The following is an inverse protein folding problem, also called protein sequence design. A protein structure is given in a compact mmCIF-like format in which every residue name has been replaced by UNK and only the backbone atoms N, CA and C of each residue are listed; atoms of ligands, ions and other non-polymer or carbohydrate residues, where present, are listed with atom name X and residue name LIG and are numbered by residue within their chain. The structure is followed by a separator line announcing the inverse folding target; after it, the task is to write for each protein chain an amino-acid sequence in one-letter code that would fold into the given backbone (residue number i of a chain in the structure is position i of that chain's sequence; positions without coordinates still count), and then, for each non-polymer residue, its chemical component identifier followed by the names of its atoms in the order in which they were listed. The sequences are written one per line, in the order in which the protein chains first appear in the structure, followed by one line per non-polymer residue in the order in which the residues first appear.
data_IF_526921370886
#
_entry.id   IF_526921370886
#
_cell.length_a   1.000
_cell.length_b   1.000
_cell.length_c   1.000
_cell.angle_alpha   90.00
_cell.angle_beta   90.00
_cell.angle_gamma   90.00
#
_symmetry.space_group_name_H-M   'P 1'
#
loop_
_entity.id
_entity.type
_entity.pdbx_description
1 polymer ?
#
# COMPACT_ATOMS: atom_id res chain seq x y z
N UNK A 1 -21.26 55.10 39.13
CA UNK A 1 -21.80 54.12 38.46
C UNK A 1 -21.18 53.27 37.71
N UNK A 2 -20.10 52.35 37.43
CA UNK A 2 -19.09 52.55 35.90
C UNK A 2 -19.66 51.21 35.28
N UNK A 3 -19.70 50.98 34.17
CA UNK A 3 -19.91 49.76 33.30
C UNK A 3 -18.53 49.68 32.53
N UNK A 4 -17.95 48.75 32.91
CA UNK A 4 -16.59 48.15 32.11
C UNK A 4 -17.28 47.18 31.15
N UNK A 5 -17.11 47.83 29.78
CA UNK A 5 -17.18 47.16 28.61
C UNK A 5 -15.46 46.08 28.31
N UNK A 6 -15.61 44.37 28.52
CA UNK A 6 -14.78 44.09 28.29
C UNK A 6 -14.84 43.55 26.83
N UNK A 7 -14.35 44.41 26.14
CA UNK A 7 -14.14 43.66 24.59
C UNK A 7 -13.07 42.22 24.24
N UNK A 8 -13.77 41.36 24.38
CA UNK A 8 -13.19 39.56 24.33
C UNK A 8 -12.68 39.91 22.33
N UNK A 9 -11.20 39.66 22.65
CA UNK A 9 -10.67 39.36 21.08
C UNK A 9 -11.26 37.58 20.73
N UNK A 10 -12.07 37.75 20.16
CA UNK A 10 -12.38 35.86 19.63
C UNK A 10 -11.45 35.75 18.51
N UNK A 11 -10.22 35.03 18.40
CA UNK A 11 -9.08 34.63 17.75
C UNK A 11 -9.88 33.26 17.08
N UNK A 12 -10.08 33.95 15.56
CA UNK A 12 -11.07 32.24 15.15
C UNK A 12 -9.34 31.70 14.49
N UNK A 13 -9.19 30.49 14.78
CA UNK A 13 -8.10 29.76 14.59
C UNK A 13 -8.63 29.25 13.14
N UNK A 14 -8.05 29.44 11.99
CA UNK A 14 -8.71 29.17 10.38
C UNK A 14 -7.25 27.90 10.30
N UNK A 15 -8.17 27.06 10.69
CA UNK A 15 -7.42 25.32 10.21
C UNK A 15 -7.87 25.85 8.69
N UNK A 16 -6.46 25.90 8.08
CA UNK A 16 -6.55 25.22 6.67
C UNK A 16 -5.85 23.83 6.53
N UNK A 17 -6.55 23.33 6.08
CA UNK A 17 -6.76 21.79 5.75
C UNK A 17 -5.77 21.61 4.51
N UNK A 18 -4.30 21.89 4.91
CA UNK A 18 -3.67 21.30 3.73
C UNK A 18 -4.11 19.89 2.79
N UNK A 19 -4.66 20.18 1.73
CA UNK A 19 -5.11 18.58 0.98
C UNK A 19 -3.90 17.88 0.67
N UNK A 20 -3.12 16.92 0.74
CA UNK A 20 -2.34 16.30 0.88
C UNK A 20 -2.30 15.73 -0.68
N UNK A 21 -1.17 16.63 -1.38
CA UNK A 21 -1.61 15.85 -2.74
C UNK A 21 -0.66 14.17 -2.56
N UNK A 22 -2.06 13.29 -3.23
CA UNK A 22 -1.35 12.05 -3.44
C UNK A 22 -0.06 11.80 -3.88
N UNK A 23 0.76 11.37 -3.29
CA UNK A 23 1.99 10.73 -3.89
C UNK A 23 1.95 9.73 -5.16
N UNK A 24 3.01 10.15 -6.34
CA UNK A 24 2.84 9.16 -7.52
C UNK A 24 3.15 7.57 -6.64
N UNK A 25 2.46 6.69 -7.54
CA UNK A 25 2.87 5.14 -7.32
C UNK A 25 4.24 5.03 -7.91
N UNK A 26 5.00 4.40 -7.42
CA UNK A 26 6.05 4.08 -7.37
C UNK A 26 6.70 2.57 -8.31
N UNK A 27 5.25 1.95 -7.91
CA UNK A 27 5.40 0.24 -8.34
C UNK A 27 5.12 0.68 -10.29
N UNK A 28 5.58 0.14 -10.60
CA UNK A 28 5.51 0.02 -12.03
C UNK A 28 4.42 -1.21 -12.54
N UNK A 29 3.38 -0.90 -13.35
CA UNK A 29 2.39 -2.15 -13.84
C UNK A 29 1.99 -2.98 -12.69
N UNK A 30 2.10 -1.97 -11.54
CA UNK A 30 0.97 -2.68 -10.22
C UNK A 30 -0.56 -2.84 -10.57
N UNK A 31 -1.18 -2.69 -11.52
CA UNK A 31 -2.48 -3.00 -12.34
C UNK A 31 -2.45 -4.05 -13.42
N UNK A 32 -1.48 -4.37 -13.34
CA UNK A 32 -0.85 -5.71 -14.68
C UNK A 32 -1.25 -5.08 -15.90
N UNK A 33 -2.02 -3.76 -16.30
CA UNK A 33 -2.32 -3.60 -17.48
C UNK A 33 -1.51 -3.42 -18.86
N UNK A 34 -0.45 -3.72 -18.10
CA UNK A 34 0.84 -3.62 -19.57
C UNK A 34 1.09 -5.09 -19.64
N UNK A 35 0.74 -5.96 -18.75
CA UNK A 35 1.16 -7.78 -19.15
C UNK A 35 1.82 -8.29 -18.23
N UNK A 36 2.38 -8.94 -18.10
CA UNK A 36 3.84 -9.47 -17.86
C UNK A 36 5.33 -8.84 -17.57
N UNK A 37 5.24 -7.28 -17.52
CA UNK A 37 6.25 -6.66 -17.09
C UNK A 37 6.36 -6.14 -16.17
N UNK A 38 7.44 -5.16 -15.78
CA UNK A 38 7.77 -4.47 -14.39
C UNK A 38 7.79 -4.70 -12.97
N UNK A 39 7.80 -6.46 -13.00
CA UNK A 39 7.68 -7.43 -11.96
C UNK A 39 8.86 -8.32 -12.10
N UNK A 40 9.42 -9.05 -11.13
CA UNK A 40 10.12 -10.47 -11.16
C UNK A 40 9.23 -11.48 -10.28
N UNK A 41 9.14 -12.98 -10.40
CA UNK A 41 8.88 -13.85 -9.92
C UNK A 41 9.76 -15.14 -9.68
N UNK A 42 9.58 -15.75 -8.72
CA UNK A 42 10.13 -17.32 -8.64
C UNK A 42 8.80 -18.12 -9.36
N UNK A 43 7.48 -17.89 -9.25
CA UNK A 43 7.12 -19.00 -10.37
C UNK A 43 7.38 -18.90 -11.92
N UNK A 44 6.86 -20.19 -12.29
CA UNK A 44 6.84 -20.09 -13.75
C UNK A 44 5.69 -19.25 -14.00
N UNK A 45 6.02 -18.47 -15.45
CA UNK A 45 5.27 -17.60 -16.05
C UNK A 45 4.47 -18.85 -17.27
N UNK A 46 3.08 -19.06 -17.22
CA UNK A 46 2.46 -19.53 -18.07
C UNK A 46 1.39 -18.96 -18.52
N UNK A 47 1.26 -18.91 -20.14
CA UNK A 47 -0.05 -18.54 -20.71
C UNK A 47 -0.25 -19.31 -22.50
N UNK A 48 -1.52 -19.90 -22.49
CA UNK A 48 -2.45 -19.96 -21.27
C UNK A 48 -1.83 -20.52 -19.87
N UNK A 49 -2.63 -20.31 -18.45
CA UNK A 49 -1.98 -21.00 -17.26
C UNK A 49 -2.68 -22.44 -16.90
N UNK A 50 -1.84 -23.53 -17.14
CA UNK A 50 -1.60 -25.16 -17.20
C UNK A 50 -2.13 -25.01 -15.92
N UNK A 51 -2.77 -24.31 -14.88
CA UNK A 51 -2.69 -24.88 -13.26
C UNK A 51 -1.59 -26.35 -12.72
N UNK A 52 -0.67 -25.47 -12.83
CA UNK A 52 0.53 -26.52 -12.15
C UNK A 52 0.82 -25.29 -11.53
N UNK A 53 1.69 -26.05 -9.89
CA UNK A 53 1.64 -25.53 -8.84
C UNK A 53 2.78 -24.33 -8.92
N UNK A 54 2.92 -23.62 -8.34
CA UNK A 54 4.56 -22.67 -8.60
C UNK A 54 4.59 -21.86 -10.11
N UNK A 55 3.19 -21.89 -10.79
CA UNK A 55 2.99 -20.98 -11.94
C UNK A 55 1.91 -19.70 -11.70
N UNK A 56 2.13 -18.91 -13.08
CA UNK A 56 1.28 -17.98 -12.53
C UNK A 56 0.82 -17.53 -14.39
N UNK A 57 0.08 -16.81 -14.33
CA UNK A 57 -0.08 -15.97 -15.31
C UNK A 57 -0.24 -14.63 -15.52
N UNK A 58 -0.53 -13.74 -16.47
CA UNK A 58 -1.13 -12.13 -16.30
C UNK A 58 -2.58 -12.07 -17.20
N UNK A 59 -3.40 -11.49 -16.93
CA UNK A 59 -4.70 -11.76 -17.37
C UNK A 59 -6.12 -11.20 -16.74
N UNK A 60 -7.24 -11.49 -17.79
CA UNK A 60 -8.40 -10.80 -17.31
C UNK A 60 -9.73 -11.84 -17.01
N UNK A 61 -8.42 -12.81 -17.31
CA UNK A 61 -10.33 -14.05 -16.81
C UNK A 61 -9.42 -15.73 -16.67
N UNK A 62 -10.52 -16.53 -15.55
CA UNK A 62 -9.89 -17.16 -15.13
C UNK A 62 -11.21 -18.59 -15.42
N UNK A 63 -11.17 -19.41 -16.08
CA UNK A 63 -12.64 -20.33 -15.98
C UNK A 63 -12.06 -21.61 -15.46
N UNK A 64 -13.04 -22.21 -15.65
CA UNK A 64 -12.95 -22.78 -14.68
C UNK A 64 -12.25 -24.21 -14.51
N UNK A 65 -11.35 -24.71 -13.31
CA UNK A 65 -13.01 -24.94 -11.93
C UNK A 65 -12.64 -23.68 -11.03
N UNK A 66 -11.93 -22.16 -11.32
CA UNK A 66 -11.92 -21.13 -10.79
C UNK A 66 -13.22 -20.57 -10.90
N UNK A 67 -13.95 -19.76 -10.05
CA UNK A 67 -15.28 -18.98 -10.07
C UNK A 67 -14.56 -17.99 -11.20
N UNK A 68 -15.62 -17.29 -11.57
CA UNK A 68 -15.07 -16.61 -12.99
C UNK A 68 -14.98 -14.96 -12.00
N UNK A 69 -14.24 -14.77 -11.87
CA UNK A 69 -13.93 -13.42 -11.41
C UNK A 69 -13.40 -12.29 -12.45
N UNK A 70 -13.51 -11.30 -11.63
CA UNK A 70 -12.83 -9.68 -12.70
C UNK A 70 -11.94 -8.86 -11.93
N UNK A 71 -11.30 -8.23 -12.46
CA UNK A 71 -9.69 -7.56 -12.36
C UNK A 71 -10.29 -6.41 -10.71
N UNK A 72 -9.50 -6.07 -10.66
CA UNK A 72 -10.13 -4.88 -9.04
C UNK A 72 -10.32 -3.78 -9.56
N UNK A 73 -8.96 -3.38 -10.38
CA UNK A 73 -8.54 -1.79 -10.88
C UNK A 73 -10.25 -1.00 -11.47
N UNK A 74 -10.73 -2.37 -12.36
CA UNK A 74 -12.04 -2.05 -13.33
C UNK A 74 -13.14 -2.46 -12.86
N UNK A 75 -13.43 -3.95 -12.27
CA UNK A 75 -13.99 -4.65 -11.61
C UNK A 75 -14.90 -4.98 -12.85
N UNK A 76 -14.30 -5.50 -13.91
CA UNK A 76 -14.47 -5.82 -15.41
C UNK A 76 -14.00 -6.95 -16.05
N UNK A 77 -14.27 -7.88 -16.99
CA UNK A 77 -13.86 -8.54 -17.38
C UNK A 77 -12.43 -7.77 -18.33
N UNK A 78 -12.28 -6.74 -18.55
CA UNK A 78 -11.02 -6.47 -19.72
C UNK A 78 -10.11 -6.07 -18.85
N UNK A 79 -9.99 -5.82 -17.58
CA UNK A 79 -8.64 -5.31 -16.76
C UNK A 79 -7.73 -6.44 -16.50
N UNK A 80 -6.64 -6.43 -15.90
CA UNK A 80 -5.56 -7.56 -16.25
C UNK A 80 -5.00 -7.77 -14.62
N UNK A 81 -4.91 -8.82 -14.10
CA UNK A 81 -4.62 -9.13 -12.91
C UNK A 81 -3.44 -10.32 -12.91
N UNK A 82 -2.47 -10.19 -11.83
CA UNK A 82 -1.54 -11.80 -11.47
C UNK A 82 -2.52 -12.91 -11.26
N UNK A 83 -2.33 -13.26 -12.02
CA UNK A 83 -3.17 -15.18 -11.35
C UNK A 83 -2.12 -16.17 -11.15
N UNK A 84 -2.16 -16.63 -9.71
CA UNK A 84 -1.35 -17.59 -9.72
C UNK A 84 -1.73 -18.91 -8.34
N UNK A 85 -1.26 -20.15 -9.53
CA UNK A 85 -1.11 -21.36 -8.98
C UNK A 85 -0.72 -21.57 -7.83
N UNK A 86 -1.04 -22.10 -6.58
CA UNK A 86 -0.02 -21.87 -5.25
C UNK A 86 1.10 -22.71 -5.06
N UNK A 87 1.85 -22.80 -4.27
CA UNK A 87 2.81 -23.57 -4.20
C UNK A 87 2.36 -24.76 -3.25
N UNK A 88 2.78 -26.06 -3.25
CA UNK A 88 2.58 -26.92 -2.03
C UNK A 88 3.21 -26.77 -0.79
N UNK A 89 4.49 -26.80 -0.68
CA UNK A 89 5.87 -26.55 0.32
C UNK A 89 6.63 -25.84 0.49
N UNK A 90 6.28 -25.03 -0.03
CA UNK A 90 8.05 -23.80 -0.02
C UNK A 90 6.83 -22.81 0.01
N UNK A 91 7.69 -21.45 0.87
CA UNK A 91 7.46 -20.20 0.60
C UNK A 91 8.50 -19.37 -0.58
N UNK A 92 8.01 -19.00 -1.38
CA UNK A 92 8.57 -18.53 -2.55
C UNK A 92 7.72 -17.18 -3.13
N UNK A 93 9.01 -16.14 -3.76
CA UNK A 93 8.73 -14.54 -3.62
C UNK A 93 7.17 -14.50 -5.52
N UNK A 94 6.33 -14.21 -5.45
CA UNK A 94 5.18 -14.55 -6.29
C UNK A 94 5.82 -12.81 -7.11
N UNK A 95 5.81 -12.02 -6.59
CA UNK A 95 6.08 -10.95 -6.97
C UNK A 95 6.69 -10.02 -6.27
N UNK A 96 8.18 -9.62 -6.96
CA UNK A 96 8.65 -8.53 -6.75
C UNK A 96 9.04 -7.20 -7.83
N UNK A 97 9.53 -5.92 -7.07
CA UNK A 97 10.21 -5.22 -8.01
C UNK A 97 11.11 -4.47 -7.09
N UNK A 98 12.41 -3.75 -7.67
CA UNK A 98 12.87 -2.74 -6.99
C UNK A 98 12.69 -1.22 -7.30
N UNK A 99 12.69 -0.53 -6.15
CA UNK A 99 12.12 0.37 -6.13
C UNK A 99 12.85 1.80 -5.71
N UNK A 100 13.74 2.98 -6.35
CA UNK A 100 14.23 3.92 -5.77
C UNK A 100 13.51 4.78 -4.81
N UNK A 101 13.75 5.13 -3.48
CA UNK A 101 13.30 5.51 -2.66
C UNK A 101 14.06 6.54 -2.31
N UNK A 102 13.29 7.80 -1.87
CA UNK A 102 14.47 8.89 -0.68
C UNK A 102 14.16 8.75 0.37
N UNK A 103 15.71 9.22 0.99
CA UNK A 103 15.73 8.31 2.26
C UNK A 103 14.63 9.92 3.28
N UNK A 104 15.05 9.28 4.51
CA UNK A 104 13.83 9.88 5.48
C UNK A 104 12.33 10.41 5.08
N UNK A 105 11.86 9.34 4.23
CA UNK A 105 10.27 9.57 4.18
C UNK A 105 9.34 7.86 4.18
N UNK A 106 8.49 8.52 4.51
CA UNK A 106 7.21 7.55 5.12
C UNK A 106 6.41 7.11 3.22
N UNK A 107 6.30 5.59 3.32
CA UNK A 107 5.78 5.14 2.03
C UNK A 107 4.87 4.64 2.37
N UNK A 108 3.29 4.18 1.82
CA UNK A 108 2.32 3.31 1.84
C UNK A 108 2.69 2.20 0.79
N UNK A 109 2.29 1.35 1.37
CA UNK A 109 2.86 -0.39 0.50
C UNK A 109 1.14 -0.84 0.53
N UNK A 110 0.23 -0.94 -0.51
CA UNK A 110 -0.39 -1.62 -1.14
C UNK A 110 -0.43 -2.74 -1.57
N UNK A 111 -1.71 -3.62 -1.43
CA UNK A 111 -1.69 -5.06 -2.43
C UNK A 111 -3.20 -5.17 -2.21
N UNK A 112 -4.16 -5.69 -3.51
CA UNK A 112 -5.17 -6.48 -3.32
C UNK A 112 -4.79 -7.68 -3.61
N UNK A 113 -5.55 -8.52 -3.17
CA UNK A 113 -5.64 -10.13 -3.13
C UNK A 113 -6.82 -10.58 -3.19
N UNK A 114 -7.03 -12.35 -3.56
CA UNK A 114 -8.07 -12.80 -3.22
C UNK A 114 -7.85 -14.00 -3.06
N UNK A 115 -8.39 -14.84 -2.86
CA UNK A 115 -8.84 -16.53 -3.28
C UNK A 115 -9.25 -16.63 -4.34
N UNK A 116 -9.16 -17.62 -5.42
CA UNK A 116 -9.58 -17.94 -6.67
C UNK A 116 -10.02 -19.07 -6.91
N UNK A 117 -9.78 -19.97 -5.74
CA UNK A 117 -10.29 -21.55 -5.51
C UNK A 117 -10.89 -21.91 -4.27
N UNK A 118 -11.99 -22.79 -4.36
CA UNK A 118 -12.65 -23.19 -3.47
C UNK A 118 -11.42 -24.32 -2.61
N UNK A 119 -11.30 -23.74 -1.65
CA UNK A 119 -9.68 -24.80 -0.89
C UNK A 119 -9.18 -24.57 0.15
N UNK A 120 -7.56 -24.80 0.37
CA UNK A 120 -7.10 -24.09 1.85
C UNK A 120 -6.72 -22.91 1.62
N UNK A 121 -6.56 -22.71 3.32
CA UNK A 121 -6.51 -20.72 3.10
C UNK A 121 -5.34 -20.55 2.52
N UNK A 122 -5.02 -19.11 1.87
CA UNK A 122 -3.82 -18.70 1.47
C UNK A 122 -3.21 -17.77 2.16
N UNK A 123 -1.89 -17.90 2.57
CA UNK A 123 -1.65 -17.09 3.62
C UNK A 123 0.14 -16.09 2.25
N UNK A 124 -0.18 -14.83 2.44
CA UNK A 124 0.69 -13.76 1.73
C UNK A 124 1.47 -12.86 2.77
N UNK A 125 3.16 -13.12 2.84
CA UNK A 125 3.90 -12.69 3.51
C UNK A 125 4.03 -11.14 2.48
N UNK A 126 4.30 -10.17 3.19
CA UNK A 126 5.09 -8.92 2.30
C UNK A 126 6.31 -8.41 3.09
N UNK A 127 6.68 -8.13 1.85
CA UNK A 127 8.30 -7.43 2.54
C UNK A 127 8.95 -6.49 2.02
N UNK A 128 9.43 -6.05 2.75
CA UNK A 128 10.66 -4.79 2.34
C UNK A 128 11.86 -5.07 2.46
N UNK A 129 12.87 -4.96 1.64
CA UNK A 129 14.37 -5.19 2.10
C UNK A 129 14.53 -6.49 2.86
N UNK A 130 14.27 -7.66 2.49
CA UNK A 130 14.26 -8.89 3.24
C UNK A 130 13.43 -9.04 4.59
N UNK A 131 12.86 -7.74 5.26
CA UNK A 131 12.22 -7.95 5.67
C UNK A 131 10.34 -8.21 6.07
N UNK A 132 9.90 -8.77 6.75
CA UNK A 132 8.58 -8.76 6.45
C UNK A 132 7.87 -7.35 7.13
N UNK A 133 7.01 -6.93 6.73
CA UNK A 133 5.77 -5.74 6.97
C UNK A 133 4.81 -6.18 7.45
N UNK A 134 3.72 -7.58 6.93
CA UNK A 134 2.91 -7.69 7.58
C UNK A 134 2.62 -8.74 6.81
N UNK A 135 1.42 -9.29 6.84
CA UNK A 135 0.81 -10.69 6.18
C UNK A 135 -0.91 -10.87 5.73
N UNK A 136 -1.29 -10.75 4.89
CA UNK A 136 -2.42 -11.30 4.74
C UNK A 136 -2.91 -12.58 4.46
N UNK A 137 -3.98 -12.96 5.05
CA UNK A 137 -5.14 -14.37 5.26
C UNK A 137 -5.92 -14.05 4.25
N UNK A 138 -6.37 -14.91 3.65
CA UNK A 138 -7.54 -15.20 2.55
C UNK A 138 -8.39 -16.29 3.04
N UNK A 139 -9.28 -16.25 3.03
CA UNK A 139 -10.07 -17.39 3.19
C UNK A 139 -10.32 -18.06 2.46
N UNK A 140 -10.27 -19.63 2.04
CA UNK A 140 -10.57 -20.75 0.81
C UNK A 140 -12.45 -20.42 0.54
N UNK A 141 -12.67 -19.66 1.13
CA UNK A 141 -14.47 -19.72 0.96
C UNK A 141 -15.11 -18.91 -0.31
N UNK A 142 -16.10 -19.65 -0.44
CA UNK A 142 -17.20 -18.84 -1.59
C UNK A 142 -16.46 -17.68 -2.23
N UNK A 143 -17.10 -17.10 -1.11
CA UNK A 143 -17.18 -15.35 -0.60
C UNK A 143 -15.91 -14.32 -2.18
N UNK A 144 -14.82 -15.37 -2.09
CA UNK A 144 -14.00 -14.37 -2.64
C UNK A 144 -13.63 -12.79 -3.05
N UNK A 145 -13.64 -12.28 -2.13
CA UNK A 145 -13.87 -10.70 -2.51
C UNK A 145 -12.23 -10.54 -2.24
N UNK A 146 -11.99 -9.27 -2.97
CA UNK A 146 -10.63 -8.99 -3.05
C UNK A 146 -10.35 -8.40 -1.78
N UNK A 147 -9.60 -8.30 -0.88
CA UNK A 147 -8.63 -7.83 0.15
C UNK A 147 -7.75 -7.06 0.35
N UNK A 148 -7.29 -5.70 0.77
CA UNK A 148 -6.43 -5.09 0.77
C UNK A 148 -5.21 -5.36 1.85
N UNK A 149 -4.07 -5.46 1.53
CA UNK A 149 -2.95 -5.21 2.62
C UNK A 149 -2.35 -3.79 2.50
N UNK A 150 -2.30 -3.45 3.45
CA UNK A 150 -1.76 -2.22 3.59
C UNK A 150 -0.73 -2.03 4.75
N UNK A 151 0.72 -1.25 4.42
CA UNK A 151 1.00 -0.86 5.39
C UNK A 151 2.33 0.13 5.30
N UNK A 152 2.18 1.23 6.48
CA UNK A 152 2.99 2.50 6.27
C UNK A 152 4.76 1.70 6.61
N UNK A 153 5.79 2.38 5.27
CA UNK A 153 7.39 1.97 6.14
C UNK A 153 7.89 2.98 6.23
N UNK A 154 9.22 3.51 6.49
CA UNK A 154 10.27 4.52 6.78
C UNK A 154 11.34 4.07 6.32
N UNK A 155 11.59 4.82 5.12
CA UNK A 155 12.95 4.75 4.06
C UNK A 155 14.24 4.51 5.04
N UNK A 156 14.38 5.13 6.08
CA UNK A 156 15.69 5.77 6.93
C UNK A 156 16.83 6.52 5.99
N UNK A 157 17.58 6.01 6.08
CA UNK A 157 19.04 6.47 5.09
C UNK A 157 19.07 5.54 3.79
N UNK A 158 17.79 4.71 3.57
CA UNK A 158 18.09 3.75 2.43
C UNK A 158 17.33 4.34 1.03
N UNK A 159 18.34 4.48 -0.10
CA UNK A 159 17.84 4.87 -1.63
C UNK A 159 17.39 3.98 -2.28
N UNK A 160 16.79 2.42 -1.81
CA UNK A 160 16.18 1.76 -2.58
C UNK A 160 15.56 0.79 -1.75
N UNK A 161 14.45 0.39 -1.87
CA UNK A 161 13.59 -0.74 -1.55
C UNK A 161 12.89 -1.55 -2.30
N UNK A 162 13.40 -3.06 -2.11
CA UNK A 162 13.51 -4.65 -2.65
C UNK A 162 11.41 -4.39 -2.10
N UNK A 163 10.43 -4.79 -2.90
CA UNK A 163 9.37 -5.15 -2.41
C UNK A 163 9.04 -6.57 -2.48
N UNK A 164 8.61 -7.19 -1.92
CA UNK A 164 8.03 -8.69 -1.85
C UNK A 164 6.97 -8.93 -1.58
N UNK A 165 6.22 -9.82 -2.41
CA UNK A 165 5.01 -10.83 -2.02
C UNK A 165 5.63 -11.90 -1.83
N UNK A 166 5.49 -12.70 -0.74
CA UNK A 166 5.76 -13.86 -1.19
C UNK A 166 4.50 -14.97 -0.61
N UNK A 167 4.13 -16.35 -1.23
CA UNK A 167 3.37 -17.40 -0.79
C UNK A 167 3.98 -18.17 0.47
N UNK A 168 3.07 -17.90 1.75
CA UNK A 168 3.85 -18.84 3.03
C UNK A 168 2.81 -19.83 3.44
N UNK A 169 1.94 -20.09 2.61
CA UNK A 169 1.09 -21.25 2.97
C UNK A 169 2.12 -22.42 2.52
N UNK A 170 2.65 -23.28 3.57
CA UNK A 170 3.67 -24.21 2.72
C UNK A 170 3.51 -25.54 3.61
N UNK A 171 1.79 -25.90 3.59
CA UNK A 171 1.72 -27.19 4.63
C UNK A 171 0.43 -27.62 3.88
N UNK A 172 0.04 -27.49 2.67
CA UNK A 172 -1.15 -28.27 1.76
C UNK A 172 -0.54 -29.17 0.67
N UNK A 173 -1.15 -30.72 1.44
CA UNK A 173 -1.43 -31.70 1.11
C UNK A 173 -2.81 -31.72 0.25
N UNK A 174 -2.96 -30.31 -0.43
CA UNK A 174 -4.54 -30.29 -0.85
C UNK A 174 -4.25 -29.27 -1.62
N UNK A 175 -5.01 -29.37 -3.11
CA UNK A 175 -4.63 -28.68 -3.85
C UNK A 175 -5.13 -27.02 -3.48
N UNK A 176 -5.69 -26.08 -4.01
CA UNK A 176 -6.39 -25.47 -4.35
C UNK A 176 -5.50 -23.77 -3.57
N UNK A 177 -4.56 -23.76 -3.38
CA UNK A 177 -4.45 -22.07 -2.73
C UNK A 177 -4.07 -21.19 -3.39
N UNK A 178 -4.55 -21.28 -4.47
CA UNK A 178 -4.86 -20.52 -5.62
C UNK A 178 -4.86 -19.20 -5.38
N UNK A 179 -5.11 -17.83 -5.87
CA UNK A 179 -5.13 -16.47 -5.57
C UNK A 179 -4.86 -15.92 -6.65
N UNK A 180 -5.53 -14.39 -7.00
CA UNK A 180 -4.76 -13.53 -7.81
C UNK A 180 -4.36 -12.15 -6.68
N UNK A 181 -3.58 -11.15 -7.44
CA UNK A 181 -3.14 -9.69 -6.90
C UNK A 181 -3.12 -8.84 -7.97
N UNK A 182 -3.55 -7.87 -7.13
CA UNK A 182 -3.63 -6.70 -8.35
C UNK A 182 -3.79 -5.15 -7.44
N UNK A 183 -3.50 -4.35 -7.83
CA UNK A 183 -3.34 -3.07 -7.67
C UNK A 183 -2.33 -2.69 -6.42
N UNK A 184 -1.34 -3.51 -6.57
CA UNK A 184 0.13 -3.18 -6.50
C UNK A 184 0.51 -1.56 -6.62
N UNK A 185 0.75 -0.95 -5.11
CA UNK A 185 1.22 0.12 -5.31
C UNK A 185 2.57 0.67 -3.79
N UNK A 186 3.01 1.27 -4.22
CA UNK A 186 4.25 1.76 -3.10
C UNK A 186 4.22 3.72 -3.17
N UNK A 187 3.54 4.28 -2.72
CA UNK A 187 3.57 5.56 -2.70
C UNK A 187 4.11 6.47 -1.68
N UNK A 188 4.84 7.74 -1.54
CA UNK A 188 5.20 8.39 -0.44
C UNK A 188 3.80 9.08 0.16
N UNK A 189 3.65 8.42 1.34
CA UNK A 189 2.93 8.87 2.49
C UNK A 189 2.78 10.56 2.64
N UNK A 190 1.61 11.22 2.61
CA UNK A 190 1.57 12.66 3.04
C UNK A 190 2.11 13.02 4.38
N UNK A 191 3.58 13.02 4.83
CA UNK A 191 4.22 13.97 6.16
C UNK A 191 2.61 14.85 6.37
N UNK A 192 1.77 14.54 7.60
CA UNK A 192 1.44 15.52 8.08
C UNK A 192 2.40 16.95 8.71
N UNK A 193 2.20 17.98 8.10
CA UNK A 193 3.58 18.77 8.61
C UNK A 193 3.61 19.26 9.85
N UNK A 194 4.95 18.74 10.53
CA UNK A 194 4.35 18.70 11.73
C UNK A 194 4.09 20.21 12.50
N UNK A 195 3.60 20.63 13.50
CA UNK A 195 3.10 21.40 14.13
C UNK A 195 3.70 22.92 14.21
N UNK A 196 5.34 22.56 14.05
CA UNK A 196 6.41 23.42 14.37
C UNK A 196 6.68 24.40 13.12
N UNK A 197 5.19 24.59 12.29
CA UNK A 197 5.18 25.31 11.08
C UNK A 197 4.91 26.87 12.08
N UNK A 198 4.08 26.51 13.47
CA UNK A 198 3.70 27.54 14.08
C UNK A 198 4.71 28.16 15.09
N UNK A 199 5.95 27.46 15.05
CA UNK A 199 6.58 28.06 16.18
C UNK A 199 7.60 29.30 15.68
N UNK A 200 7.53 29.16 13.96
CA UNK A 200 8.66 30.21 13.76
C UNK A 200 7.83 31.96 13.37
N UNK A 201 6.63 31.49 13.69
CA UNK A 201 6.15 32.30 13.06
C UNK A 201 5.07 33.25 14.52
N UNK A 202 5.61 32.60 15.59
CA UNK A 202 5.25 33.67 16.28
C UNK A 202 6.46 34.64 17.40
N UNK A 203 7.55 34.19 17.07
CA UNK A 203 8.59 34.83 17.19
C UNK A 203 9.07 36.15 17.18
N UNK A 204 7.85 37.10 16.32
CA UNK A 204 8.81 38.29 15.70
C UNK A 204 7.60 39.24 16.50
N UNK A 205 6.57 38.72 17.05
CA UNK A 205 5.51 39.97 18.00
C UNK A 205 6.09 40.07 19.10
N UNK A 206 6.84 39.53 19.63
CA UNK A 206 7.69 39.97 21.15
C UNK A 206 8.64 40.88 21.24
N UNK A 207 9.22 41.70 20.33
CA UNK A 207 10.49 42.56 20.90
C UNK A 207 9.27 43.63 20.03
N UNK A 208 7.88 44.32 20.28
CA UNK A 208 7.47 45.98 20.00
C UNK A 208 6.95 46.20 21.69
N UNK A 209 7.49 46.34 22.84
CA UNK A 209 6.55 46.30 24.00
C UNK A 209 7.38 46.88 25.11
N UNK A 210 8.69 47.02 24.62
CA UNK A 210 9.27 48.25 25.91
C UNK A 210 9.98 49.40 25.56
N UNK A 211 9.00 50.40 25.58
CA UNK A 211 9.20 51.90 25.90
C UNK A 211 9.19 52.50 27.51
N UNK A 212 9.90 52.57 28.28
CA UNK A 212 9.49 53.64 29.46
C UNK A 212 9.11 54.87 29.61
N UNK A 213 8.02 54.63 30.56
CA UNK A 213 7.61 56.56 31.31
C UNK A 213 8.27 56.62 32.08
N UNK A 214 9.64 57.50 32.05
CA UNK A 214 9.33 57.96 33.53
C UNK A 214 9.67 59.10 32.97
N UNK A 215 8.90 60.03 34.03
CA UNK A 215 9.36 61.65 34.57
C UNK A 215 8.29 62.10 36.20
N UNK A 216 9.33 62.97 37.20
CA UNK A 216 9.05 63.23 37.94
C UNK A 216 7.33 63.64 38.31
#
# INVERSE_FOLDING_TARGET
MSNKGLIGLITALLMVGTAGTASANLVTNGDFSAGNTGFTSAYAYSNPMYWQPTHYTVGNYVETPHASFYDHTAGTPAGSMMIVDGAYSASATVWQENIIVTPDSDYEFKAWARSTYDGPLVMLGFLINNVQVGTLTLAGTSTKDWQEFRCIWNSGSVTGATLRIVDLQTNNSVPGNDFALDDISFSGSAVPLPAAGWLFGSGLLGLAGLRKTAKR
#
